data_IF_786481038566
#
_entry.id   IF_786481038566
#
_cell.length_a   1.000
_cell.length_b   1.000
_cell.length_c   1.000
_cell.angle_alpha   90.00
_cell.angle_beta   90.00
_cell.angle_gamma   90.00
#
_symmetry.space_group_name_H-M   'P 1'
#
loop_
_entity.id
_entity.type
_entity.pdbx_description
1 polymer ?
#
# COMPACT_ATOMS: atom_id res chain seq x y z
N UNK A 1 35.60 47.53 -42.04
CA UNK A 1 35.22 47.17 -42.99
C UNK A 1 36.36 45.80 -43.71
N UNK A 2 35.85 45.09 -43.45
CA UNK A 2 34.66 43.92 -43.42
C UNK A 2 35.16 42.24 -42.84
N UNK A 3 34.49 41.26 -42.40
CA UNK A 3 33.28 40.87 -42.43
C UNK A 3 32.78 40.00 -41.64
N UNK A 4 31.69 39.72 -40.35
CA UNK A 4 31.68 38.92 -39.54
C UNK A 4 31.14 37.46 -40.07
N UNK A 5 31.82 36.58 -39.61
CA UNK A 5 31.34 35.43 -40.13
C UNK A 5 29.60 34.98 -40.23
N UNK A 6 29.19 33.99 -40.65
CA UNK A 6 28.00 34.04 -40.72
C UNK A 6 27.71 32.86 -39.48
N UNK A 7 26.56 33.41 -38.37
CA UNK A 7 26.23 32.60 -37.70
C UNK A 7 25.47 31.80 -38.30
N UNK A 8 25.53 30.05 -37.55
CA UNK A 8 24.98 29.46 -38.45
C UNK A 8 23.98 29.10 -38.10
N UNK A 9 22.60 28.93 -39.32
CA UNK A 9 21.41 29.23 -38.75
C UNK A 9 21.00 27.51 -37.82
N UNK A 10 20.50 27.94 -37.08
CA UNK A 10 20.08 26.97 -35.30
C UNK A 10 18.77 26.25 -36.02
N UNK A 11 19.11 25.03 -36.22
CA UNK A 11 17.73 23.86 -36.83
C UNK A 11 16.37 23.95 -35.72
N UNK A 12 16.03 25.31 -36.35
CA UNK A 12 14.40 25.65 -35.64
C UNK A 12 13.85 25.58 -36.56
N UNK A 13 13.88 24.18 -36.89
CA UNK A 13 12.20 23.65 -37.68
C UNK A 13 11.15 22.46 -36.32
N UNK A 14 9.99 22.10 -36.69
CA UNK A 14 9.60 20.88 -35.99
C UNK A 14 10.43 20.35 -35.36
N UNK A 15 11.01 19.37 -36.07
CA UNK A 15 11.95 18.03 -35.68
C UNK A 15 13.33 18.88 -34.93
N UNK A 16 13.36 19.74 -34.46
CA UNK A 16 14.04 20.16 -33.04
C UNK A 16 13.80 20.64 -31.76
N UNK A 17 11.92 20.80 -32.32
CA UNK A 17 11.26 20.70 -30.93
C UNK A 17 10.32 19.88 -30.78
N UNK A 18 10.40 18.26 -31.70
CA UNK A 18 9.63 16.74 -31.81
C UNK A 18 11.22 16.36 -30.81
N UNK A 19 12.23 16.39 -30.98
CA UNK A 19 13.08 15.42 -30.22
C UNK A 19 13.26 15.34 -28.68
N UNK A 20 12.98 16.21 -28.14
CA UNK A 20 13.17 17.08 -26.54
C UNK A 20 11.83 16.65 -25.99
N UNK A 21 10.53 17.06 -27.41
CA UNK A 21 9.08 16.41 -26.74
C UNK A 21 9.81 15.26 -26.51
N UNK A 22 9.65 14.67 -27.84
CA UNK A 22 9.94 12.67 -28.00
C UNK A 22 10.15 12.37 -26.39
N UNK A 23 11.98 13.06 -26.19
CA UNK A 23 12.49 12.12 -24.85
C UNK A 23 11.73 12.58 -23.64
N UNK A 24 11.00 13.73 -23.45
CA UNK A 24 10.38 14.23 -22.65
C UNK A 24 9.07 13.12 -22.02
N UNK A 25 8.52 12.69 -23.25
CA UNK A 25 7.61 12.16 -23.00
C UNK A 25 8.08 10.34 -23.20
N UNK A 26 9.29 9.85 -23.14
CA UNK A 26 9.80 8.49 -23.23
C UNK A 26 9.99 8.48 -21.93
N UNK A 27 10.81 9.46 -21.48
CA UNK A 27 11.26 9.77 -20.05
C UNK A 27 9.88 9.58 -18.92
N UNK A 28 9.15 10.40 -19.25
CA UNK A 28 7.84 10.32 -18.38
C UNK A 28 6.92 9.26 -18.57
N UNK A 29 7.18 8.22 -19.98
CA UNK A 29 6.44 6.79 -19.90
C UNK A 29 7.02 5.83 -18.92
N UNK A 30 8.17 5.69 -18.97
CA UNK A 30 9.24 5.16 -18.02
C UNK A 30 8.87 5.25 -16.61
N UNK A 31 9.21 6.40 -16.40
CA UNK A 31 8.90 6.83 -15.34
C UNK A 31 7.31 6.07 -14.46
N UNK A 32 6.90 6.35 -15.32
CA UNK A 32 4.76 5.75 -15.07
C UNK A 32 5.04 4.52 -14.90
N UNK A 33 6.04 3.50 -15.94
CA UNK A 33 5.85 2.29 -15.57
C UNK A 33 6.82 2.26 -14.92
N UNK A 34 8.20 2.50 -14.49
CA UNK A 34 8.70 1.70 -13.09
C UNK A 34 8.02 2.17 -12.06
N UNK A 35 7.33 3.42 -12.21
CA UNK A 35 6.50 3.80 -10.56
C UNK A 35 5.27 2.95 -10.38
N UNK A 36 4.46 2.57 -11.03
CA UNK A 36 3.11 1.19 -11.09
C UNK A 36 3.81 0.24 -10.96
N UNK A 37 4.99 -0.42 -11.91
CA UNK A 37 5.87 -1.81 -11.64
C UNK A 37 6.29 -2.09 -9.84
N UNK A 38 6.95 -0.51 -9.20
CA UNK A 38 7.08 -0.46 -8.41
C UNK A 38 6.49 -0.86 -7.27
N UNK A 39 4.99 -0.20 -7.09
CA UNK A 39 4.06 -0.02 -6.48
C UNK A 39 2.64 -0.76 -6.96
N UNK A 40 2.79 -1.55 -8.16
CA UNK A 40 1.17 -2.14 -8.04
C UNK A 40 0.71 -2.92 -7.67
N UNK A 41 1.78 -3.76 -6.51
CA UNK A 41 1.67 -4.69 -5.35
C UNK A 41 2.28 -4.34 -4.38
N UNK A 42 2.84 -3.30 -3.27
CA UNK A 42 3.71 -4.00 -2.18
C UNK A 42 3.21 -4.70 -0.93
N UNK A 43 3.97 -5.99 -1.18
CA UNK A 43 3.89 -7.04 -0.64
C UNK A 43 4.41 -6.40 0.80
N UNK A 44 3.48 -6.41 2.11
CA UNK A 44 3.70 -6.21 3.71
C UNK A 44 4.98 -7.35 3.77
N UNK A 45 5.74 -7.22 4.23
CA UNK A 45 7.17 -8.19 5.50
C UNK A 45 6.68 -8.47 6.82
N UNK A 46 6.85 -8.80 7.52
CA UNK A 46 6.05 -8.88 8.69
C UNK A 46 5.74 -7.64 9.38
N UNK A 47 4.52 -7.55 8.91
CA UNK A 47 3.83 -5.67 9.31
C UNK A 47 2.79 -6.51 10.78
N UNK A 48 3.35 -5.83 11.53
CA UNK A 48 2.72 -5.98 12.86
C UNK A 48 1.66 -5.60 12.70
N UNK A 49 0.31 -6.20 13.39
CA UNK A 49 -1.19 -6.15 13.29
C UNK A 49 -1.73 -7.06 14.39
N UNK A 50 -2.70 -6.14 15.29
CA UNK A 50 -3.13 -6.99 16.27
C UNK A 50 -4.55 -7.12 15.99
N UNK A 51 -5.22 -8.02 16.68
CA UNK A 51 -6.04 -8.80 16.38
C UNK A 51 -6.83 -8.96 18.00
N UNK A 52 -8.04 -8.31 17.64
CA UNK A 52 -8.66 -9.22 19.24
C UNK A 52 -9.59 -9.86 19.09
N UNK A 53 -9.87 -11.13 19.88
CA UNK A 53 -10.63 -12.19 20.31
C UNK A 53 -9.94 -13.38 21.05
N UNK A 54 -10.60 -14.35 20.54
CA UNK A 54 -10.46 -15.58 21.50
C UNK A 54 -9.09 -16.64 20.56
N UNK A 55 -8.26 -17.19 21.04
CA UNK A 55 -7.05 -17.80 20.83
C UNK A 55 -6.93 -18.16 18.75
N UNK A 56 -8.39 -19.52 19.52
CA UNK A 56 -8.78 -19.88 17.80
C UNK A 56 -9.43 -18.90 16.77
N UNK A 57 -10.03 -17.77 17.20
CA UNK A 57 -10.39 -16.82 16.54
C UNK A 57 -8.58 -16.45 15.47
N UNK A 58 -7.75 -15.98 16.84
CA UNK A 58 -7.07 -15.70 16.26
C UNK A 58 -6.32 -16.56 14.98
N UNK A 59 -5.77 -17.53 15.53
CA UNK A 59 -5.28 -18.71 14.95
C UNK A 59 -5.93 -18.54 13.47
N UNK A 60 -7.02 -18.75 13.10
CA UNK A 60 -7.63 -18.66 12.15
C UNK A 60 -7.47 -17.59 10.79
N UNK A 61 -7.17 -16.45 11.75
CA UNK A 61 -7.11 -14.98 11.02
C UNK A 61 -5.58 -14.93 10.58
N UNK A 62 -4.89 -15.65 11.47
CA UNK A 62 -3.06 -15.56 10.99
C UNK A 62 -3.01 -16.92 9.88
N UNK A 63 -3.72 -18.05 9.84
CA UNK A 63 -3.81 -18.91 8.39
C UNK A 63 -4.02 -17.99 7.93
N UNK A 64 -5.48 -17.36 7.64
CA UNK A 64 -5.70 -16.64 6.20
C UNK A 64 -5.39 -15.78 5.69
N UNK A 65 -4.11 -15.17 6.69
CA UNK A 65 -4.16 -13.81 6.22
C UNK A 65 -2.52 -14.47 5.39
N UNK A 66 -1.55 -15.86 6.26
CA UNK A 66 -0.61 -16.39 5.79
C UNK A 66 -0.86 -17.28 4.52
N UNK A 67 -2.37 -17.19 4.05
CA UNK A 67 -2.39 -18.13 2.89
C UNK A 67 -2.42 -17.26 1.76
N UNK A 68 -3.01 -15.93 2.37
CA UNK A 68 -3.44 -15.26 0.71
C UNK A 68 -2.20 -13.87 1.02
N UNK A 69 -1.07 -13.68 2.25
CA UNK A 69 0.33 -12.89 1.78
C UNK A 69 1.08 -13.56 2.79
N UNK A 70 1.55 -14.74 1.87
CA UNK A 70 2.79 -15.55 2.84
C UNK A 70 3.97 -14.62 3.25
N UNK A 71 4.19 -14.82 4.92
CA UNK A 71 5.41 -13.85 5.47
C UNK A 71 4.52 -11.97 5.61
N UNK A 72 3.77 -11.92 5.08
CA UNK A 72 2.95 -10.40 4.96
C UNK A 72 2.78 -9.74 6.19
N UNK A 73 2.38 -10.27 7.43
CA UNK A 73 2.23 -9.99 8.91
C UNK A 73 2.42 -10.67 10.25
N UNK A 74 2.44 -9.69 11.17
CA UNK A 74 3.03 -10.24 12.53
C UNK A 74 2.04 -9.81 13.64
N UNK A 75 1.25 -11.31 13.29
CA UNK A 75 -0.27 -11.18 14.01
C UNK A 75 0.21 -10.99 15.64
N UNK A 76 -0.43 -10.01 15.69
CA UNK A 76 -0.47 -9.63 17.66
C UNK A 76 -1.35 -9.90 18.35
N UNK A 77 -1.87 -11.04 19.31
CA UNK A 77 -3.17 -11.28 20.59
C UNK A 77 -3.23 -10.16 21.23
N UNK A 78 -4.58 -9.33 21.23
CA UNK A 78 -4.74 -8.14 21.89
C UNK A 78 -5.61 -8.81 22.91
N UNK A 79 -6.03 -8.26 24.12
CA UNK A 79 -7.23 -8.99 25.34
C UNK A 79 -8.17 -7.97 24.61
N UNK A 80 -8.04 -7.07 24.19
CA UNK A 80 -9.56 -5.73 24.04
C UNK A 80 -9.56 -4.56 22.89
N UNK A 81 -10.28 -4.21 22.93
CA UNK A 81 -10.40 -3.42 21.55
C UNK A 81 -9.40 -1.77 22.08
N UNK A 82 -9.48 -1.26 23.55
CA UNK A 82 -8.82 -0.27 23.98
C UNK A 82 -7.20 -0.64 23.65
N UNK A 83 -6.65 -1.89 23.80
CA UNK A 83 -5.35 -2.43 24.32
C UNK A 83 -4.92 -2.39 22.84
N UNK A 84 -5.57 -3.03 21.62
CA UNK A 84 -5.60 -2.44 20.12
C UNK A 84 -5.70 -1.31 19.77
N UNK A 85 -6.08 -0.36 20.18
CA UNK A 85 -6.60 0.83 19.78
C UNK A 85 -5.14 1.43 20.09
N UNK A 86 -4.87 1.46 21.74
CA UNK A 86 -3.56 2.16 22.24
C UNK A 86 -2.33 1.71 21.25
N UNK A 87 -1.94 0.49 20.97
CA UNK A 87 -0.94 -0.11 20.15
C UNK A 87 -0.97 0.67 19.19
N UNK A 88 -2.06 0.77 18.61
CA UNK A 88 -2.10 1.49 17.16
C UNK A 88 -1.69 2.98 16.92
N UNK A 89 -2.36 3.49 18.44
CA UNK A 89 -1.84 5.42 18.51
C UNK A 89 -0.10 5.34 18.98
N UNK A 90 0.21 4.42 19.09
CA UNK A 90 1.51 4.50 20.06
C UNK A 90 2.35 3.45 19.01
N UNK A 91 2.13 3.64 17.20
CA UNK A 91 2.85 2.80 16.46
C UNK A 91 3.52 1.39 16.57
N UNK A 92 3.01 0.72 17.51
CA UNK A 92 3.08 -0.91 17.57
C UNK A 92 3.24 -1.64 16.83
N UNK A 93 1.75 -1.01 16.72
CA UNK A 93 1.24 -1.97 15.25
C UNK A 93 0.40 -0.97 14.13
N UNK A 94 0.54 -1.26 12.92
CA UNK A 94 -0.38 -0.65 11.95
C UNK A 94 -1.94 -0.83 11.76
N UNK A 95 -2.00 -1.89 11.99
CA UNK A 95 -3.81 -1.95 11.98
C UNK A 95 -4.54 -2.84 13.49
N UNK A 96 -5.58 -2.84 13.63
CA UNK A 96 -5.79 -3.75 14.71
C UNK A 96 -7.83 -4.33 13.94
N UNK A 97 -7.53 -5.40 14.18
CA UNK A 97 -8.71 -5.62 13.58
C UNK A 97 -9.42 -6.52 14.92
N UNK A 98 -10.62 -6.02 15.11
CA UNK A 98 -11.62 -6.39 16.61
C UNK A 98 -12.78 -7.20 15.52
N UNK A 99 -12.54 -8.37 16.84
CA UNK A 99 -13.55 -9.49 15.75
C UNK A 99 -15.04 -9.20 16.85
N UNK A 100 -16.03 -8.96 16.51
CA UNK A 100 -17.08 -8.34 17.32
C UNK A 100 -18.00 -9.48 17.14
N UNK A 101 -18.84 -9.03 18.25
CA UNK A 101 -20.47 -10.10 18.19
C UNK A 101 -21.45 -10.08 17.16
N UNK A 102 -21.28 -11.90 16.61
CA UNK A 102 -22.02 -12.34 15.77
C UNK A 102 -20.78 -12.07 14.44
N UNK A 103 -21.72 -11.35 12.96
CA UNK A 103 -20.57 -10.97 11.76
C UNK A 103 -20.39 -9.71 11.25
N UNK A 104 -20.04 -9.43 12.43
CA UNK A 104 -19.33 -7.49 12.61
C UNK A 104 -18.18 -7.66 12.99
N UNK A 105 -16.94 -7.50 12.20
CA UNK A 105 -15.45 -7.32 12.42
C UNK A 105 -15.11 -5.64 12.00
N UNK A 106 -14.37 -4.53 13.07
CA UNK A 106 -13.97 -3.92 13.16
C UNK A 106 -12.13 -3.71 12.89
N UNK A 107 -12.04 -2.65 11.76
CA UNK A 107 -10.76 -2.48 10.92
C UNK A 107 -9.82 -1.32 11.58
N UNK A 108 -9.37 -1.15 12.46
CA UNK A 108 -8.69 0.07 12.94
C UNK A 108 -7.23 0.41 12.76
N UNK A 109 -7.02 1.47 12.23
CA UNK A 109 -5.70 2.26 11.48
C UNK A 109 -5.29 3.32 12.01
N UNK A 110 -3.81 3.26 11.83
CA UNK A 110 -3.46 4.76 11.74
C UNK A 110 -3.21 5.50 10.72
N UNK A 111 -4.29 6.41 10.97
CA UNK A 111 -3.94 7.49 9.48
C UNK A 111 -2.69 7.96 8.98
N UNK A 112 -1.53 8.04 9.61
CA UNK A 112 -0.42 8.54 9.32
C UNK A 112 0.11 7.29 8.61
N UNK A 113 0.00 6.04 7.96
CA UNK A 113 0.65 5.10 7.64
C UNK A 113 0.72 5.12 6.47
N UNK A 114 -0.10 6.51 5.37
CA UNK A 114 -0.08 6.31 3.77
C UNK A 114 -1.05 5.62 3.18
N UNK A 115 -1.61 5.86 2.35
CA UNK A 115 -2.75 5.14 1.48
C UNK A 115 -2.95 3.38 1.00
N UNK A 116 -0.77 3.35 1.03
CA UNK A 116 -0.65 2.03 0.40
C UNK A 116 -0.91 1.07 1.45
N UNK A 117 -0.76 1.38 2.69
CA UNK A 117 -0.60 0.72 3.85
C UNK A 117 -2.11 0.51 4.29
N UNK A 118 -3.21 1.04 4.48
CA UNK A 118 -4.64 0.77 4.21
C UNK A 118 -4.65 0.30 3.50
N UNK A 119 -4.88 0.13 1.99
CA UNK A 119 -5.47 -0.47 1.19
C UNK A 119 -4.80 -2.12 1.20
N UNK A 120 -3.40 -2.48 1.53
CA UNK A 120 -3.02 -3.49 1.88
C UNK A 120 -3.71 -4.31 2.76
N UNK A 121 -3.70 -3.75 4.24
CA UNK A 121 -4.52 -4.08 5.46
C UNK A 121 -5.96 -3.77 5.08
N UNK A 122 -6.70 -3.09 4.63
CA UNK A 122 -8.02 -3.56 4.22
C UNK A 122 -8.16 -4.36 3.42
N UNK A 123 -7.19 -4.80 2.17
CA UNK A 123 -7.46 -5.83 1.23
C UNK A 123 -7.50 -7.61 1.72
N UNK A 124 -6.12 -7.36 2.66
CA UNK A 124 -6.01 -8.71 3.14
C UNK A 124 -7.42 -8.92 3.99
N UNK A 125 -7.76 -8.25 4.89
CA UNK A 125 -8.66 -8.35 5.75
C UNK A 125 -9.62 -8.93 5.45
N UNK A 126 -10.28 -8.12 4.41
CA UNK A 126 -11.42 -8.03 3.70
C UNK A 126 -11.67 -9.38 2.77
N UNK A 127 -10.47 -10.17 2.31
CA UNK A 127 -10.80 -11.80 1.92
C UNK A 127 -10.87 -12.36 3.43
N UNK A 128 -10.30 -12.35 4.30
CA UNK A 128 -10.66 -13.33 5.80
C UNK A 128 -11.98 -12.45 6.08
N UNK A 129 -12.13 -11.71 6.25
CA UNK A 129 -13.96 -11.83 6.68
C UNK A 129 -15.01 -12.31 5.80
N UNK A 130 -15.06 -12.29 4.54
CA UNK A 130 -15.35 -13.24 3.58
C UNK A 130 -15.34 -14.68 3.67
N UNK A 131 -14.33 -15.04 3.97
CA UNK A 131 -14.21 -16.32 4.11
C UNK A 131 -14.60 -16.32 5.39
N UNK A 132 -14.47 -16.25 6.22
CA UNK A 132 -15.45 -16.06 7.68
C UNK A 132 -16.79 -15.90 7.68
N UNK A 133 -17.36 -15.45 6.21
CA UNK A 133 -18.84 -15.10 6.48
C UNK A 133 -19.13 -13.77 7.33
N UNK A 134 -18.02 -12.85 7.60
CA UNK A 134 -18.08 -11.60 8.15
C UNK A 134 -18.52 -10.69 7.33
N UNK A 135 -18.83 -9.78 7.75
CA UNK A 135 -18.65 -8.69 7.41
C UNK A 135 -17.63 -7.45 7.93
N UNK A 136 -16.59 -6.66 7.15
CA UNK A 136 -16.12 -5.63 7.70
C UNK A 136 -16.57 -4.11 7.64
N UNK A 137 -16.92 -3.18 8.75
CA UNK A 137 -16.88 -1.89 8.64
C UNK A 137 -16.12 -1.22 8.95
#
# INVERSE_FOLDING_TARGET
MVDAAPAEPGATGVKGVLLPVAIVLAIGAIFVTVFLSAFHAPKPHDLPVAVVGTTAQVERIDEGLERGLPGGFEVKRYADGSSARRAVEDRKVYAAYLVGEGKSSELLYAGANGPSVTSTVTGAFSAVAQASGDQLG
#
